data_IF_761587322008
#
_entry.id   IF_761587322008
#
_cell.length_a   1.000
_cell.length_b   1.000
_cell.length_c   1.000
_cell.angle_alpha   90.00
_cell.angle_beta   90.00
_cell.angle_gamma   90.00
#
_symmetry.space_group_name_H-M   'P 1'
#
loop_
_entity.id
_entity.type
_entity.pdbx_description
1 polymer ?
#
# COMPACT_ATOMS: atom_id res chain seq x y z
N UNK A 1 -8.41 16.61 -0.56
CA UNK A 1 -8.95 16.09 -1.53
C UNK A 1 -9.61 16.69 -2.31
N UNK A 2 -9.42 16.48 -3.48
CA UNK A 2 -10.06 18.01 -4.90
C UNK A 2 -11.20 17.26 -4.82
N UNK A 3 -12.20 16.14 -4.87
CA UNK A 3 -13.27 14.98 -5.19
C UNK A 3 -13.75 15.75 -4.04
N UNK A 4 -13.61 16.24 -3.29
CA UNK A 4 -14.59 15.95 -1.30
C UNK A 4 -14.45 15.29 -0.86
N UNK A 5 -13.90 13.99 -0.58
CA UNK A 5 -13.91 12.95 0.23
C UNK A 5 -12.65 13.61 1.34
N UNK A 6 -13.20 13.26 2.36
CA UNK A 6 -12.47 13.44 4.04
C UNK A 6 -11.47 12.17 4.24
N UNK A 7 -10.40 12.70 4.46
CA UNK A 7 -9.54 11.55 4.41
C UNK A 7 -8.18 12.50 5.88
N UNK A 8 -7.95 11.15 6.27
CA UNK A 8 -6.61 11.47 7.44
C UNK A 8 -5.34 11.01 6.71
N UNK A 9 -4.15 11.98 6.87
CA UNK A 9 -3.18 11.62 6.42
C UNK A 9 -1.91 11.00 7.57
N UNK A 10 -1.07 9.64 7.49
CA UNK A 10 -0.12 9.20 8.18
C UNK A 10 -0.64 8.72 9.62
N UNK A 11 -1.84 8.05 9.30
CA UNK A 11 -2.58 7.38 10.43
C UNK A 11 -2.34 6.46 11.07
N UNK A 12 -1.59 6.96 12.16
CA UNK A 12 -0.76 5.77 13.32
C UNK A 12 -1.60 5.15 14.02
N UNK A 13 -2.86 5.34 14.55
CA UNK A 13 -4.16 4.24 14.57
C UNK A 13 -4.04 2.93 14.23
N UNK A 14 -3.92 2.79 12.88
CA UNK A 14 -3.95 1.57 12.17
C UNK A 14 -2.88 0.56 11.75
N UNK A 15 -2.77 -0.59 12.16
CA UNK A 15 -1.66 -1.28 11.77
C UNK A 15 -0.76 -0.93 10.00
N UNK A 16 0.70 -0.96 10.33
CA UNK A 16 1.35 -0.21 9.13
C UNK A 16 1.41 0.94 9.07
N UNK A 17 0.83 1.81 9.71
CA UNK A 17 0.14 3.64 10.00
C UNK A 17 0.51 3.70 8.12
N UNK A 18 -0.90 3.57 7.45
CA UNK A 18 -1.05 3.74 6.27
C UNK A 18 -0.82 5.62 6.06
N UNK A 19 -0.69 5.43 4.80
CA UNK A 19 -0.73 7.24 4.41
C UNK A 19 -1.84 8.15 3.97
N UNK A 20 -2.66 7.24 4.02
CA UNK A 20 -3.89 8.18 3.71
C UNK A 20 -5.39 6.63 4.21
N UNK A 21 -6.24 7.48 4.81
CA UNK A 21 -7.24 6.60 5.23
C UNK A 21 -8.86 7.54 5.21
N UNK A 22 -9.58 6.61 4.37
CA UNK A 22 -11.00 6.78 4.81
C UNK A 22 -11.86 6.58 5.25
N UNK A 23 -12.21 6.77 6.64
CA UNK A 23 -12.41 6.31 7.63
C UNK A 23 -13.84 5.96 7.48
N UNK A 24 -14.49 6.65 6.32
CA UNK A 24 -16.18 6.47 6.82
C UNK A 24 -16.16 5.33 5.70
N UNK A 25 -15.41 5.01 4.55
CA UNK A 25 -15.55 3.56 3.81
C UNK A 25 -14.67 2.99 4.38
N UNK A 26 -13.67 2.97 5.34
CA UNK A 26 -12.85 1.23 5.92
C UNK A 26 -12.22 1.45 4.84
N UNK A 27 -11.09 2.46 4.30
CA UNK A 27 -10.09 2.00 3.25
C UNK A 27 -9.11 2.99 3.85
N UNK A 28 -7.91 1.98 4.10
CA UNK A 28 -6.72 2.03 4.00
C UNK A 28 -5.85 2.20 2.82
N UNK A 29 -4.91 3.35 2.52
CA UNK A 29 -3.95 3.11 1.20
C UNK A 29 -2.71 3.75 1.70
N UNK A 30 -1.72 2.72 0.79
CA UNK A 30 -0.36 2.78 1.17
C UNK A 30 0.15 3.27 0.26
N UNK A 31 1.15 3.99 0.36
CA UNK A 31 2.25 4.58 -1.00
C UNK A 31 3.43 3.72 -0.56
N UNK A 32 4.02 2.51 -1.39
CA UNK A 32 5.19 1.81 -1.22
C UNK A 32 6.30 1.98 -2.00
N UNK A 33 7.34 2.56 -1.47
CA UNK A 33 8.91 3.11 -2.29
C UNK A 33 8.78 1.61 -3.20
N UNK A 34 9.34 1.60 -4.61
CA UNK A 34 9.71 0.35 -4.91
C UNK A 34 11.07 -0.67 -4.49
N UNK A 35 11.96 0.00 -4.30
CA UNK A 35 12.97 -0.41 -4.04
C UNK A 35 12.57 -1.43 -2.30
N UNK A 36 12.61 -0.48 -1.13
CA UNK A 36 12.13 -1.07 -0.33
C UNK A 36 11.18 -2.06 0.14
N UNK A 37 10.23 -2.06 -0.47
CA UNK A 37 8.94 -2.62 -0.54
C UNK A 37 9.45 -4.26 -1.33
N UNK A 38 10.21 -3.97 -2.17
CA UNK A 38 10.78 -5.27 -3.49
C UNK A 38 9.73 -5.68 -4.16
N UNK A 39 9.53 -4.03 -5.27
CA UNK A 39 8.68 -4.25 -6.26
C UNK A 39 9.46 -5.44 -7.26
N UNK A 40 8.89 -5.86 -8.30
CA UNK A 40 9.05 -7.48 -8.89
C UNK A 40 10.20 -7.78 -8.77
N UNK A 41 9.83 -8.41 -7.11
CA UNK A 41 11.51 -9.15 -6.00
C UNK A 41 11.91 -9.98 -7.09
N UNK A 42 11.69 -11.19 -7.79
CA UNK A 42 11.52 -11.91 -8.98
C UNK A 42 12.99 -11.63 -9.26
N UNK A 43 12.73 -10.57 -9.82
CA UNK A 43 14.06 -9.94 -10.77
C UNK A 43 14.91 -9.03 -10.05
N UNK A 44 14.86 -8.01 -9.23
CA UNK A 44 15.44 -7.27 -7.81
C UNK A 44 16.19 -8.25 -7.15
N UNK A 45 15.80 -9.50 -6.66
CA UNK A 45 16.42 -9.97 -5.70
C UNK A 45 17.44 -10.94 -6.41
N UNK A 46 17.91 -11.42 -7.72
CA UNK A 46 19.00 -12.09 -7.90
C UNK A 46 19.90 -10.94 -8.27
N UNK A 47 19.53 -9.47 -8.63
CA UNK A 47 20.58 -8.74 -8.73
C UNK A 47 20.99 -8.34 -7.08
N UNK A 48 20.53 -8.41 -6.40
CA UNK A 48 21.29 -7.84 -5.21
C UNK A 48 21.53 -9.13 -4.52
N UNK A 49 21.91 -10.19 -5.09
CA UNK A 49 22.86 -11.41 -4.56
C UNK A 49 23.92 -11.17 -5.57
N UNK A 50 24.25 -10.28 -6.40
CA UNK A 50 25.63 -10.27 -6.98
C UNK A 50 26.10 -8.73 -6.44
N UNK A 51 25.44 -7.97 -5.67
CA UNK A 51 25.83 -6.87 -5.21
C UNK A 51 26.81 -6.78 -4.10
N UNK A 52 27.25 -5.92 -3.69
CA UNK A 52 27.64 -5.75 -2.48
C UNK A 52 26.80 -5.61 -0.78
N UNK A 53 27.16 -6.11 0.02
CA UNK A 53 25.82 -6.07 1.21
C UNK A 53 24.71 -6.82 1.03
N UNK A 54 24.55 -7.91 -0.01
CA UNK A 54 23.46 -8.67 -0.44
C UNK A 54 22.97 -9.16 0.37
N UNK A 55 23.39 -10.10 1.52
CA UNK A 55 22.63 -10.59 2.53
C UNK A 55 22.02 -9.22 3.36
N UNK A 56 22.58 -8.41 3.36
CA UNK A 56 21.56 -7.06 4.57
C UNK A 56 20.44 -6.72 3.86
N UNK A 57 20.64 -6.06 2.23
CA UNK A 57 19.70 -5.77 1.92
C UNK A 57 18.53 -6.62 1.06
N UNK A 58 18.61 -8.15 1.10
CA UNK A 58 17.54 -9.46 0.94
C UNK A 58 17.46 -9.21 2.53
N UNK A 59 17.36 -9.63 3.34
CA UNK A 59 16.96 -9.73 4.33
C UNK A 59 15.80 -8.57 5.28
N UNK A 60 16.37 -7.34 4.82
CA UNK A 60 15.38 -6.12 4.84
C UNK A 60 14.73 -6.13 4.28
N UNK A 61 14.46 -6.20 2.89
CA UNK A 61 13.54 -6.21 1.83
C UNK A 61 12.54 -7.66 2.21
N UNK A 62 12.97 -8.35 2.48
CA UNK A 62 12.07 -9.67 2.57
C UNK A 62 11.34 -9.34 3.96
N UNK A 63 12.01 -9.35 4.70
CA UNK A 63 11.59 -8.65 6.40
C UNK A 63 10.20 -7.52 6.56
N UNK A 64 10.42 -6.51 5.06
CA UNK A 64 9.18 -5.25 4.73
C UNK A 64 8.51 -6.23 3.63
N UNK A 65 8.55 -7.42 3.14
CA UNK A 65 7.57 -7.58 2.15
C UNK A 65 6.51 -8.54 3.32
N UNK A 66 7.09 -9.56 4.17
CA UNK A 66 6.02 -10.48 5.25
C UNK A 66 5.68 -9.26 6.24
N UNK A 67 5.95 -7.55 6.52
CA UNK A 67 5.60 -6.77 7.13
C UNK A 67 4.33 -6.47 6.65
N UNK A 68 4.76 -6.16 5.34
CA UNK A 68 3.35 -5.40 4.65
C UNK A 68 2.32 -6.54 4.12
N UNK A 69 2.35 -7.92 4.04
CA UNK A 69 1.79 -9.08 4.22
C UNK A 69 0.46 -9.16 5.12
N UNK A 70 1.55 -8.82 6.68
CA UNK A 70 1.25 -9.41 8.00
C UNK A 70 -0.01 -7.99 7.92
N UNK A 71 0.30 -6.86 7.99
CA UNK A 71 -0.29 -5.84 8.16
C UNK A 71 -1.77 -6.06 6.86
N UNK A 72 -1.40 -6.78 6.05
CA UNK A 72 -2.97 -6.60 4.93
C UNK A 72 -3.92 -7.82 5.55
N UNK A 73 -3.41 -8.33 5.92
CA UNK A 73 -4.22 -9.81 6.80
C UNK A 73 -4.84 -9.16 8.12
N UNK A 74 -4.45 -8.52 8.71
CA UNK A 74 -4.53 -8.19 9.77
C UNK A 74 -6.00 -6.85 9.64
N UNK A 75 -5.37 -6.05 8.37
CA UNK A 75 -6.43 -4.67 7.81
C UNK A 75 -7.49 -5.32 7.61
N UNK A 76 -8.19 -6.28 6.36
CA UNK A 76 -8.38 -6.82 5.74
C UNK A 76 -9.19 -7.72 6.97
N UNK A 77 -8.53 -8.33 8.48
CA UNK A 77 -9.58 -9.40 9.08
C UNK A 77 -10.48 -8.23 9.61
N UNK A 78 -9.68 -6.71 10.74
CA UNK A 78 -10.70 -5.85 10.81
C UNK A 78 -11.76 -5.04 9.93
N UNK A 79 -11.90 -5.51 8.88
CA UNK A 79 -13.02 -5.20 7.71
C UNK A 79 -12.56 -3.69 6.82
N UNK A 80 -11.14 -3.48 6.76
CA UNK A 80 -10.73 -2.81 6.11
C UNK A 80 -10.21 -3.28 4.80
N UNK A 81 -10.64 -2.29 3.28
CA UNK A 81 -9.88 -2.49 2.50
C UNK A 81 -8.62 -1.86 2.31
N UNK A 82 -7.80 -2.87 1.79
CA UNK A 82 -6.09 -2.21 1.68
C UNK A 82 -6.35 -2.12 0.12
N UNK A 83 -5.50 -0.79 0.00
CA UNK A 83 -5.20 -0.16 -1.53
C UNK A 83 -3.53 -0.18 -1.32
N UNK A 84 -2.91 -0.20 -1.83
CA UNK A 84 -1.51 -0.17 -1.87
C UNK A 84 -0.88 0.13 -3.17
N UNK A 85 -0.07 1.55 -3.94
CA UNK A 85 -0.03 1.64 -5.15
C UNK A 85 1.79 2.23 -4.75
N UNK A 86 2.32 1.52 -5.53
CA UNK A 86 3.95 2.20 -6.11
C UNK A 86 4.11 3.27 -6.06
N UNK A 87 5.21 4.22 -5.24
CA UNK A 87 5.39 5.74 -5.27
C UNK A 87 5.30 5.96 -7.08
N UNK A 88 6.26 5.29 -8.09
CA UNK A 88 6.10 5.53 -9.40
C UNK A 88 4.77 5.83 -10.11
N UNK A 89 3.82 4.67 -9.64
CA UNK A 89 2.88 4.98 -9.91
C UNK A 89 1.53 6.06 -9.60
N UNK A 90 1.99 6.71 -8.67
CA UNK A 90 1.17 7.61 -8.20
C UNK A 90 2.07 9.24 -8.45
N UNK A 91 2.90 9.53 -8.97
CA UNK A 91 3.62 10.32 -9.84
C UNK A 91 3.20 10.30 -11.15
N UNK A 92 3.34 9.30 -11.65
CA UNK A 92 3.27 9.12 -13.32
C UNK A 92 1.77 8.93 -13.76
N UNK A 93 1.07 8.28 -12.85
CA UNK A 93 -0.38 7.63 -12.91
C UNK A 93 -1.35 7.79 -11.88
N UNK A 94 -1.36 8.84 -11.37
CA UNK A 94 -2.25 9.72 -10.39
C UNK A 94 -3.53 9.30 -10.62
N UNK A 95 -3.85 9.64 -12.34
CA UNK A 95 -5.61 9.81 -12.34
C UNK A 95 -6.19 8.36 -12.20
N UNK A 96 -5.52 7.21 -12.62
CA UNK A 96 -5.41 5.74 -12.96
C UNK A 96 -5.42 5.35 -11.09
N UNK A 97 -4.52 5.96 -10.32
CA UNK A 97 -4.30 5.53 -8.50
C UNK A 97 -6.00 6.24 -8.34
N UNK A 98 -6.31 7.25 -8.40
CA UNK A 98 -7.70 8.19 -7.99
C UNK A 98 -8.91 7.18 -8.77
N UNK A 99 -9.02 7.04 -9.65
CA UNK A 99 -10.02 5.96 -10.19
C UNK A 99 -10.18 4.44 -9.30
N UNK A 100 -9.14 4.28 -9.04
CA UNK A 100 -9.28 2.69 -8.33
C UNK A 100 -9.90 3.45 -6.71
N UNK A 101 -9.75 4.38 -6.32
CA UNK A 101 -9.80 4.97 -5.14
C UNK A 101 -11.68 4.93 -5.55
N UNK A 102 -11.53 5.64 -6.73
CA UNK A 102 -13.20 6.20 -6.47
C UNK A 102 -14.16 5.06 -6.77
N UNK A 103 -13.47 3.60 -7.80
CA UNK A 103 -13.79 2.48 -7.98
C UNK A 103 -14.75 1.60 -6.62
N UNK A 104 -13.35 1.89 -5.54
CA UNK A 104 -13.25 0.99 -4.53
C UNK A 104 -14.58 1.76 -3.26
N UNK A 105 -14.51 3.07 -3.39
CA UNK A 105 -15.73 3.82 -3.01
C UNK A 105 -17.00 3.48 -3.18
N UNK A 106 -17.34 3.13 -4.24
CA UNK A 106 -18.37 3.03 -5.42
C UNK A 106 -19.10 1.45 -4.68
N UNK A 107 -17.73 0.77 -5.35
CA UNK A 107 -17.99 -0.53 -4.87
C UNK A 107 -18.36 -0.88 -2.90
N UNK A 108 -18.08 -0.12 -2.44
CA UNK A 108 -18.36 -0.10 -0.55
C UNK A 108 -20.24 0.16 -0.69
N UNK A 109 -20.35 1.47 -1.52
CA UNK A 109 -21.58 1.69 -1.57
C UNK A 109 -22.89 1.10 -1.19
N UNK A 110 -22.36 0.23 -3.01
CA UNK A 110 -23.11 -0.66 -3.35
C UNK A 110 -23.59 -1.96 -2.36
N UNK A 111 -22.27 -2.44 -1.58
CA UNK A 111 -22.59 -3.52 -1.01
C UNK A 111 -22.68 -2.69 0.31
N UNK A 112 -23.60 -1.73 0.95
CA UNK A 112 -23.95 -1.66 2.21
C UNK A 112 -25.36 -1.71 2.35
N UNK A 113 -25.96 -2.31 1.51
CA UNK A 113 -27.27 -2.58 1.52
C UNK A 113 -27.30 -4.17 2.34
#
# INVERSE_FOLDING_TARGET
WKKGYRYRKNYKELPGNPDIVLTKYKIAIFCDGEFFHGKDWEVLKPRLEKSNNSEFWISKISRNRERDDEVNKRLLFEGWTVIRFWGNDIKKHTDECVRVIEETIFDQRMNED
#
